data_IF_002827790655
#
_entry.id   IF_002827790655
#
_cell.length_a   1.000
_cell.length_b   1.000
_cell.length_c   1.000
_cell.angle_alpha   90.00
_cell.angle_beta   90.00
_cell.angle_gamma   90.00
#
_symmetry.space_group_name_H-M   'P 1'
#
loop_
_entity.id
_entity.type
_entity.pdbx_description
1 polymer ?
#
# COMPACT_ATOMS: atom_id res chain seq x y z
N UNK A 1 -0.72 -14.14 2.79
CA UNK A 1 -1.24 -13.01 3.07
C UNK A 1 -3.07 -13.48 4.06
N UNK A 2 -3.15 -11.63 5.13
CA UNK A 2 -3.91 -12.20 5.91
C UNK A 2 -5.66 -12.18 5.49
N UNK A 3 -6.44 -12.55 5.89
CA UNK A 3 -7.65 -12.59 5.46
C UNK A 3 -8.39 -11.20 5.25
N UNK A 4 -8.04 -10.23 6.26
CA UNK A 4 -8.20 -8.65 6.23
C UNK A 4 -7.72 -7.86 5.00
N UNK A 5 -6.38 -8.42 4.99
CA UNK A 5 -6.09 -7.79 3.36
C UNK A 5 -6.50 -8.19 2.48
N UNK A 6 -7.02 -9.54 1.96
CA UNK A 6 -7.82 -9.83 1.31
C UNK A 6 -9.33 -9.68 1.06
N UNK A 7 -9.93 -9.43 1.85
CA UNK A 7 -10.90 -8.67 2.06
C UNK A 7 -10.93 -7.13 1.74
N UNK A 8 -10.10 -6.33 2.40
CA UNK A 8 -9.80 -4.88 1.63
C UNK A 8 -9.41 -4.88 -0.02
N UNK A 9 -8.43 -5.87 -0.54
CA UNK A 9 -8.48 -5.90 -1.74
C UNK A 9 -9.92 -5.82 -2.55
N UNK A 10 -10.97 -6.93 -1.97
CA UNK A 10 -11.88 -6.90 -2.57
C UNK A 10 -13.29 -5.79 -2.33
N UNK A 11 -12.63 -5.49 -1.47
CA UNK A 11 -14.02 -3.75 -1.39
C UNK A 11 -13.11 -2.72 -2.23
N UNK A 12 -11.80 -2.37 -2.07
CA UNK A 12 -11.22 -1.70 -3.16
C UNK A 12 -10.83 -1.63 -4.83
N UNK A 13 -10.91 -3.30 -4.97
CA UNK A 13 -10.75 -3.68 -6.41
C UNK A 13 -11.15 -2.94 -7.65
N UNK A 14 -12.83 -2.01 -7.70
CA UNK A 14 -13.32 -1.90 -8.42
C UNK A 14 -13.70 -0.37 -8.36
N UNK A 15 -13.16 0.34 -7.12
CA UNK A 15 -13.18 1.95 -7.39
C UNK A 15 -11.88 2.14 -8.06
N UNK A 16 -11.02 2.59 -6.91
CA UNK A 16 -9.24 2.91 -7.55
C UNK A 16 -8.34 1.93 -6.85
N UNK A 17 -8.52 0.85 -6.70
CA UNK A 17 -6.94 0.65 -6.46
C UNK A 17 -6.25 -0.14 -7.84
N UNK A 18 -5.10 -0.55 -8.30
CA UNK A 18 -4.50 -1.15 -9.20
C UNK A 18 -3.60 -1.82 -9.11
N UNK A 19 -3.16 -2.10 -7.56
CA UNK A 19 -1.66 -2.98 -7.29
C UNK A 19 -1.51 -3.16 -5.67
N UNK A 20 -1.48 -4.42 -5.49
CA UNK A 20 -1.09 -4.48 -4.04
C UNK A 20 0.16 -5.12 -3.69
N UNK A 21 1.15 -4.88 -3.44
CA UNK A 21 2.55 -4.95 -3.25
C UNK A 21 2.97 -5.76 -1.60
N UNK A 22 3.25 -7.01 -1.30
CA UNK A 22 4.14 -7.20 -0.23
C UNK A 22 5.62 -6.96 -0.23
N UNK A 23 6.13 -6.23 1.13
CA UNK A 23 6.79 -5.94 1.28
C UNK A 23 7.71 -6.02 2.68
N UNK A 24 8.68 -5.94 3.12
CA UNK A 24 9.38 -6.23 4.25
C UNK A 24 10.05 -4.40 4.42
N UNK A 25 9.47 -3.75 5.69
CA UNK A 25 9.99 -2.85 5.97
C UNK A 25 9.89 -2.86 7.87
N UNK A 26 11.11 -1.94 8.39
CA UNK A 26 11.14 -2.46 9.93
C UNK A 26 10.62 -3.54 10.25
N UNK A 27 11.57 -4.91 9.12
CA UNK A 27 11.84 -5.94 10.03
C UNK A 27 10.01 -6.86 10.30
N UNK A 28 8.97 -6.13 9.62
CA UNK A 28 7.93 -6.49 9.50
C UNK A 28 7.29 -6.75 8.12
N UNK A 29 5.88 -7.27 8.18
CA UNK A 29 5.70 -7.69 6.53
C UNK A 29 4.64 -6.79 6.83
N UNK A 30 4.52 -6.20 5.26
CA UNK A 30 3.19 -4.86 5.35
C UNK A 30 2.91 -5.14 3.88
N UNK A 31 1.63 -4.39 3.62
CA UNK A 31 0.91 -4.30 2.57
C UNK A 31 0.73 -3.04 1.48
N UNK A 32 1.18 -2.85 0.41
CA UNK A 32 1.34 -1.68 -0.29
C UNK A 32 0.39 -1.64 -0.92
N UNK A 33 -0.85 -0.99 -0.94
CA UNK A 33 -2.10 -0.43 -1.52
C UNK A 33 -1.62 0.72 -2.57
N UNK A 34 -1.99 0.16 -4.03
CA UNK A 34 -1.58 1.28 -4.90
C UNK A 34 -2.76 1.76 -5.19
N UNK A 35 -3.06 3.31 -5.46
CA UNK A 35 -4.01 3.17 -6.44
C UNK A 35 -3.77 3.48 -8.00
N UNK A 36 -5.03 3.39 -8.85
CA UNK A 36 -4.93 3.71 -9.57
C UNK A 36 -5.00 5.17 -10.09
N UNK A 37 -4.34 5.84 -11.31
CA UNK A 37 -3.95 7.14 -11.17
C UNK A 37 -4.61 8.11 -11.64
N UNK A 38 -4.56 8.85 -10.22
CA UNK A 38 -5.87 9.54 -8.98
C UNK A 38 -4.45 10.63 -8.51
N UNK A 39 -5.04 12.20 -9.04
CA UNK A 39 -3.90 13.14 -8.75
C UNK A 39 -3.53 13.36 -6.80
N UNK A 40 -4.76 12.93 -6.69
CA UNK A 40 -5.09 12.90 -4.47
C UNK A 40 -4.92 11.88 -4.01
N UNK A 41 -4.72 10.61 -4.41
CA UNK A 41 -4.82 9.03 -4.08
C UNK A 41 -3.68 8.85 -3.52
N UNK A 42 -3.56 8.28 -1.72
CA UNK A 42 -2.43 7.87 -1.14
C UNK A 42 -2.37 6.51 -1.45
N UNK A 43 -0.82 6.15 -1.73
CA UNK A 43 -0.89 5.11 -1.42
C UNK A 43 -0.31 4.34 0.24
N UNK A 44 -1.19 3.08 0.60
CA UNK A 44 -1.80 3.01 1.81
C UNK A 44 -1.04 1.69 2.24
N UNK A 45 0.27 2.18 2.88
CA UNK A 45 0.58 0.52 3.73
C UNK A 45 -0.09 -0.11 5.16
N UNK A 46 -0.17 -0.96 4.85
CA UNK A 46 -1.14 -2.04 6.14
C UNK A 46 -0.21 -2.73 6.84
N UNK A 47 0.04 -3.12 8.07
CA UNK A 47 0.18 -4.09 8.67
C UNK A 47 -0.31 -5.39 8.03
N UNK A 48 -0.08 -6.73 9.29
CA UNK A 48 -0.28 -8.13 8.84
C UNK A 48 -2.11 -7.90 9.52
N UNK A 49 -2.25 -7.42 10.42
CA UNK A 49 -3.65 -6.95 11.16
C UNK A 49 -4.14 -5.89 10.76
N UNK A 50 -4.17 -5.59 9.38
CA UNK A 50 -4.81 -4.53 8.02
C UNK A 50 -4.99 -3.41 9.13
N UNK A 51 -4.15 -2.53 10.21
CA UNK A 51 -3.86 -1.22 10.18
C UNK A 51 -3.17 -0.75 9.63
N UNK A 52 -3.36 0.82 9.28
CA UNK A 52 -3.12 1.63 8.36
C UNK A 52 -1.76 2.45 9.54
N UNK A 53 -0.82 1.88 8.89
CA UNK A 53 0.10 2.45 9.40
C UNK A 53 0.89 3.93 8.64
N UNK A 54 0.80 4.02 7.05
CA UNK A 54 1.04 5.33 7.29
C UNK A 54 0.66 5.27 5.41
N UNK A 55 0.94 6.38 4.85
CA UNK A 55 0.87 6.79 2.96
C UNK A 55 2.24 7.03 2.69
N UNK A 56 3.24 6.02 2.18
CA UNK A 56 4.84 6.44 1.80
C UNK A 56 4.58 7.69 0.16
N UNK A 57 3.37 7.25 -0.51
CA UNK A 57 3.53 8.47 -1.69
C UNK A 57 2.11 8.90 -2.03
N UNK A 58 2.34 9.32 -3.18
CA UNK A 58 0.70 9.89 -3.69
C UNK A 58 -0.27 11.10 -3.02
N UNK A 59 -1.06 11.40 -3.49
CA UNK A 59 -1.62 12.98 -2.69
C UNK A 59 -1.06 14.04 -3.45
N UNK A 60 -1.64 14.92 -3.10
CA UNK A 60 -1.32 16.41 -4.31
C UNK A 60 0.22 16.78 -4.63
N UNK A 61 0.83 16.71 -3.23
CA UNK A 61 2.60 16.68 -3.24
C UNK A 61 2.56 15.31 -3.66
N UNK A 62 2.73 14.71 -3.79
CA UNK A 62 2.84 12.93 -4.04
C UNK A 62 3.87 12.51 -3.19
N UNK A 63 4.28 13.01 -2.02
CA UNK A 63 5.10 12.61 -0.89
C UNK A 63 4.37 11.93 0.26
N UNK A 64 2.63 11.29 -0.28
CA UNK A 64 2.19 10.88 0.44
C UNK A 64 1.53 11.91 2.19
N UNK A 65 1.64 10.79 3.16
CA UNK A 65 1.49 11.57 4.27
C UNK A 65 2.30 12.12 5.47
N UNK A 66 3.67 12.24 4.58
CA UNK A 66 5.00 12.24 5.20
C UNK A 66 5.33 11.54 6.66
N UNK A 67 4.49 10.29 7.05
CA UNK A 67 4.75 9.45 8.29
C UNK A 67 6.50 8.38 7.62
N UNK A 68 6.20 8.45 6.66
CA UNK A 68 6.94 6.81 6.28
C UNK A 68 8.01 7.05 4.95
N UNK A 69 8.70 8.60 5.15
CA UNK A 69 9.99 8.85 3.96
C UNK A 69 10.51 8.19 3.75
N UNK A 70 11.14 7.26 4.64
CA UNK A 70 12.55 6.36 4.15
C UNK A 70 11.43 4.84 3.40
N UNK A 71 10.43 4.33 3.53
CA UNK A 71 9.62 3.31 2.84
C UNK A 71 10.48 3.29 1.98
N UNK A 72 10.86 3.97 0.94
CA UNK A 72 10.92 3.63 -0.89
C UNK A 72 12.42 3.16 -0.55
N UNK A 73 13.48 3.24 0.64
CA UNK A 73 15.01 3.32 0.94
C UNK A 73 15.36 1.88 1.31
N UNK A 74 14.11 2.14 2.43
CA UNK A 74 14.54 0.78 3.38
C UNK A 74 13.32 -0.53 3.11
N UNK A 75 12.58 -0.29 2.63
CA UNK A 75 11.21 -1.15 2.05
C UNK A 75 11.97 -2.00 1.05
N UNK A 76 11.89 -3.29 1.48
CA UNK A 76 12.18 -4.07 0.09
C UNK A 76 11.05 -4.94 -0.09
N UNK A 77 10.49 -4.60 -1.63
CA UNK A 77 9.72 -5.59 -2.49
C UNK A 77 9.69 -6.99 -2.11
N UNK A 78 8.89 -7.79 -1.66
CA UNK A 78 8.69 -9.36 -1.88
C UNK A 78 8.04 -9.67 -2.91
N UNK A 79 6.90 -9.52 -3.38
CA UNK A 79 6.17 -9.85 -4.51
C UNK A 79 5.13 -9.39 -4.85
N UNK A 80 4.40 -9.01 -6.22
CA UNK A 80 3.10 -8.76 -6.26
C UNK A 80 2.02 -9.89 -5.86
N UNK A 81 1.24 -9.44 -5.22
CA UNK A 81 -0.57 -9.87 -4.39
C UNK A 81 -1.38 -10.09 -5.27
N UNK A 82 -1.57 -8.69 -5.74
CA UNK A 82 -2.69 -8.52 -6.13
C UNK A 82 -2.38 -7.32 -7.81
N UNK A 83 -3.11 -7.19 -8.80
CA UNK A 83 -3.61 -6.19 -9.55
C UNK A 83 -4.74 -6.23 -10.84
N UNK A 84 -4.31 -5.21 -10.87
CA UNK A 84 -5.86 -5.08 -11.70
C UNK A 84 -6.10 -5.77 -13.36
N UNK A 85 -4.87 -5.83 -13.92
CA UNK A 85 -4.40 -6.74 -14.87
C UNK A 85 -4.14 -7.88 -14.83
#
# INVERSE_FOLDING_TARGET
>A
MPSCIKKKIKEQKDEYLDKVLEYEYNGNTVYLFEPANCPDALFNLYDKNCNHICSPAGGISGNGDGKCNDFYQTGVEKRLIWTKY
#
